data_IF_996118837671
#
_entry.id   IF_996118837671
#
_cell.length_a   1.000
_cell.length_b   1.000
_cell.length_c   1.000
_cell.angle_alpha   90.00
_cell.angle_beta   90.00
_cell.angle_gamma   90.00
#
_symmetry.space_group_name_H-M   'P 1'
#
loop_
_entity.id
_entity.type
_entity.pdbx_description
1 polymer ?
#
# COMPACT_ATOMS: atom_id res chain seq x y z
N UNK A 1 0.12 -5.13 -10.42
CA UNK A 1 1.69 -4.17 -10.25
C UNK A 1 1.36 -4.28 -9.14
N UNK A 2 2.23 -3.67 -7.91
CA UNK A 2 1.98 -3.77 -6.82
C UNK A 2 2.92 -2.60 -5.97
N UNK A 3 2.36 -1.59 -5.31
CA UNK A 3 2.73 -0.24 -4.50
C UNK A 3 3.33 -0.71 -3.13
N UNK A 4 4.53 -0.31 -3.08
CA UNK A 4 4.08 -0.09 -1.30
C UNK A 4 4.43 1.18 -1.13
N UNK A 5 3.71 1.94 0.34
CA UNK A 5 3.24 3.50 0.93
C UNK A 5 4.32 3.22 1.73
N UNK A 6 5.11 3.70 1.39
CA UNK A 6 6.07 3.88 2.75
C UNK A 6 6.37 5.08 3.81
N UNK A 7 5.33 5.73 3.71
CA UNK A 7 4.73 6.84 4.22
C UNK A 7 3.62 7.27 3.87
N UNK A 8 2.03 8.05 5.21
CA UNK A 8 1.03 8.45 5.39
C UNK A 8 1.31 10.35 5.80
N UNK A 9 0.63 10.74 5.37
CA UNK A 9 0.45 12.47 5.66
C UNK A 9 -0.79 12.56 5.45
N UNK A 10 -1.84 13.46 6.71
CA UNK A 10 -3.03 13.29 7.43
C UNK A 10 -3.82 12.34 7.32
N UNK A 11 -3.38 11.51 7.60
CA UNK A 11 -3.52 10.42 8.03
C UNK A 11 -4.13 9.67 9.39
N UNK A 12 -5.24 9.28 9.95
CA UNK A 12 -5.77 9.05 10.88
C UNK A 12 -4.98 8.03 12.02
N UNK A 13 -4.69 8.54 12.75
CA UNK A 13 -3.82 7.36 13.63
C UNK A 13 -3.11 5.84 13.35
N UNK A 14 -4.45 5.47 13.72
CA UNK A 14 -4.58 4.01 13.25
C UNK A 14 -3.65 3.75 12.32
N UNK A 15 -3.87 4.46 10.79
CA UNK A 15 -3.39 4.42 9.62
C UNK A 15 -1.53 4.09 10.15
N UNK A 16 -1.16 5.96 11.00
CA UNK A 16 -0.35 5.96 10.83
C UNK A 16 1.08 4.65 11.44
N UNK A 17 0.39 4.22 12.42
CA UNK A 17 0.92 2.67 12.97
C UNK A 17 0.77 1.52 11.89
N UNK A 18 -0.24 1.53 10.62
CA UNK A 18 0.01 0.66 9.65
C UNK A 18 1.19 0.16 8.46
N UNK A 19 1.49 1.66 8.62
CA UNK A 19 2.29 1.88 7.08
C UNK A 19 3.94 0.63 7.88
N UNK A 20 4.78 0.09 6.60
CA UNK A 20 4.11 0.12 5.13
C UNK A 20 3.02 -0.70 4.92
N UNK A 21 2.05 0.26 3.65
CA UNK A 21 0.91 -0.48 3.55
C UNK A 21 1.73 -1.40 1.82
N UNK A 22 1.16 -2.31 1.68
CA UNK A 22 1.36 -3.04 0.31
C UNK A 22 0.66 -3.19 -0.32
N UNK A 23 -0.16 -2.60 -1.21
CA UNK A 23 -1.22 -2.56 -2.26
C UNK A 23 -0.72 -3.47 -3.72
N UNK A 24 -1.71 -4.60 -4.24
CA UNK A 24 -1.80 -4.65 -5.39
C UNK A 24 -2.50 -4.05 -6.53
N UNK A 25 -2.24 -3.59 -6.88
CA UNK A 25 -3.84 -2.46 -8.10
C UNK A 25 -3.92 -3.69 -9.12
N UNK A 26 -5.19 -3.79 -8.96
CA UNK A 26 -6.10 -4.40 -10.18
C UNK A 26 -6.43 -4.20 -10.99
N UNK A 27 -7.00 -3.16 -10.92
CA UNK A 27 -7.12 -2.24 -12.80
C UNK A 27 -7.82 -0.52 -12.16
N UNK A 28 -7.76 -0.65 -13.77
CA UNK A 28 -7.85 1.30 -13.57
C UNK A 28 -9.50 1.53 -13.29
N UNK A 29 -9.59 2.56 -12.92
CA UNK A 29 -11.11 2.59 -12.88
C UNK A 29 -11.32 4.61 -13.44
N UNK A 30 -11.95 4.81 -14.07
CA UNK A 30 -12.25 6.31 -14.64
C UNK A 30 -13.14 6.75 -13.78
N UNK A 31 -12.62 7.96 -13.14
CA UNK A 31 -13.36 8.62 -11.95
C UNK A 31 -14.00 9.43 -13.08
N UNK A 32 -14.91 10.46 -12.09
CA UNK A 32 -15.51 11.72 -13.25
C UNK A 32 -14.73 13.14 -13.23
N UNK A 33 -14.08 12.83 -12.16
CA UNK A 33 -12.48 14.11 -12.50
C UNK A 33 -11.29 13.86 -13.34
N UNK A 34 -11.41 12.29 -13.28
CA UNK A 34 -9.88 11.79 -13.83
C UNK A 34 -9.89 10.63 -14.53
N UNK A 35 -9.57 10.06 -15.78
CA UNK A 35 -9.33 8.84 -15.84
C UNK A 35 -8.35 7.75 -15.19
N UNK A 36 -7.53 8.34 -14.80
CA UNK A 36 -6.30 7.54 -14.01
C UNK A 36 -6.19 6.94 -12.53
N UNK A 37 -7.45 6.65 -11.78
CA UNK A 37 -7.81 6.07 -10.40
C UNK A 37 -7.58 4.22 -10.86
N UNK A 38 -6.87 4.44 -9.97
CA UNK A 38 -6.41 2.34 -9.74
C UNK A 38 -7.54 2.14 -8.60
N UNK A 39 -7.72 0.67 -8.57
CA UNK A 39 -8.23 0.15 -7.61
C UNK A 39 -7.04 -0.97 -7.27
N UNK A 40 -6.90 -0.82 -5.83
CA UNK A 40 -5.88 -1.64 -5.44
C UNK A 40 -6.18 -2.55 -4.21
N UNK A 41 -5.69 -4.02 -3.95
CA UNK A 41 -5.93 -4.38 -2.69
C UNK A 41 -4.95 -5.05 -1.88
N UNK A 42 -5.33 -4.46 -0.76
CA UNK A 42 -4.38 -4.44 0.36
C UNK A 42 -3.68 -5.62 0.85
N UNK A 43 -2.58 -5.87 0.40
CA UNK A 43 -2.07 -7.61 1.25
C UNK A 43 -2.32 -7.64 2.76
N UNK A 44 -2.64 -6.54 3.76
CA UNK A 44 -2.99 -6.92 4.83
C UNK A 44 -4.38 -6.11 4.94
N UNK A 45 -5.48 -6.42 5.14
CA UNK A 45 -6.42 -5.14 5.59
C UNK A 45 -6.29 -4.32 6.58
N UNK A 46 -6.37 -2.74 6.65
CA UNK A 46 -6.24 -2.02 7.66
C UNK A 46 -7.16 -1.74 8.63
N UNK A 47 -7.32 -1.55 9.23
CA UNK A 47 -8.72 -1.37 10.50
C UNK A 47 -8.29 0.28 10.30
N UNK A 48 -9.66 0.54 9.65
CA UNK A 48 -10.30 2.18 9.34
C UNK A 48 -11.30 2.68 11.00
N UNK A 49 -11.27 3.81 12.02
CA UNK A 49 -12.27 3.76 13.07
C UNK A 49 -12.71 5.08 12.02
N UNK A 50 -14.10 4.90 12.30
CA UNK A 50 -14.67 5.85 11.53
C UNK A 50 -16.07 5.91 12.39
N UNK A 51 -16.77 7.47 12.60
CA UNK A 51 -18.17 7.18 13.13
C UNK A 51 -17.81 6.47 14.45
N UNK A 52 -16.96 6.19 15.15
CA UNK A 52 -16.71 5.08 16.34
C UNK A 52 -16.87 4.38 16.34
N UNK A 53 -17.43 3.50 14.88
CA UNK A 53 -17.00 2.28 14.50
C UNK A 53 -15.08 1.81 13.66
N UNK A 54 -14.83 0.73 14.10
CA UNK A 54 -13.86 -0.22 12.99
C UNK A 54 -13.94 -0.86 12.31
N UNK A 55 -13.97 -0.35 11.21
CA UNK A 55 -13.84 -1.34 9.87
C UNK A 55 -12.75 -1.90 9.14
N UNK A 56 -12.76 -3.24 8.82
CA UNK A 56 -11.50 -3.58 8.09
C UNK A 56 -11.58 -3.14 6.27
N UNK A 57 -10.80 -2.65 6.00
CA UNK A 57 -10.93 -2.10 4.47
C UNK A 57 -9.54 -2.86 3.92
N UNK A 58 -10.35 -3.85 2.68
CA UNK A 58 -8.93 -4.91 2.04
C UNK A 58 -8.92 -4.10 1.01
N UNK A 59 -9.72 -3.06 0.50
CA UNK A 59 -9.52 -2.57 -0.54
C UNK A 59 -9.42 -0.97 -0.83
N UNK A 60 -8.34 -0.31 -1.60
CA UNK A 60 -8.47 0.84 -1.72
C UNK A 60 -8.44 1.54 -3.29
N UNK A 61 -8.57 2.83 -3.43
CA UNK A 61 -8.49 3.33 -4.17
C UNK A 61 -7.31 4.78 -4.38
N UNK A 62 -6.60 4.41 -5.52
CA UNK A 62 -5.16 5.01 -5.88
C UNK A 62 -5.27 6.04 -6.75
N UNK A 63 -4.68 7.39 -6.23
CA UNK A 63 -4.88 8.05 -7.69
C UNK A 63 -2.74 9.36 -7.53
N UNK A 64 -2.59 9.45 -8.65
CA UNK A 64 -1.47 10.66 -8.52
C UNK A 64 -1.76 11.66 -7.95
N UNK A 65 -1.38 12.71 -7.39
CA UNK A 65 -1.78 13.80 -6.74
C UNK A 65 -1.14 15.10 -7.55
N UNK A 66 -0.37 14.68 -8.63
CA UNK A 66 0.72 16.07 -9.45
C UNK A 66 -0.25 15.76 -10.64
N UNK A 67 -0.88 16.77 -11.02
CA UNK A 67 -1.04 17.17 -12.78
C UNK A 67 0.05 16.68 -14.05
N UNK A 68 -0.46 15.46 -14.75
CA UNK A 68 0.44 14.88 -15.50
C UNK A 68 1.07 13.88 -14.97
N UNK A 69 1.07 13.73 -13.96
CA UNK A 69 1.62 11.98 -13.57
C UNK A 69 0.73 11.34 -13.20
N UNK A 70 1.16 9.81 -13.49
CA UNK A 70 0.47 8.59 -13.42
C UNK A 70 1.43 7.70 -12.77
N UNK A 71 0.14 6.38 -11.98
CA UNK A 71 0.78 5.77 -11.41
C UNK A 71 1.62 4.65 -12.35
N UNK A 72 2.46 4.81 -12.44
CA UNK A 72 3.52 3.89 -13.68
C UNK A 72 4.49 2.81 -13.05
N UNK A 73 5.12 1.63 -13.64
CA UNK A 73 6.41 1.02 -13.62
C UNK A 73 7.27 2.23 -12.98
N UNK A 74 8.63 1.75 -11.61
CA UNK A 74 9.51 2.75 -11.74
C UNK A 74 8.71 4.26 -10.83
N UNK A 75 7.71 4.09 -10.44
CA UNK A 75 7.31 5.49 -9.90
C UNK A 75 7.85 5.49 -8.50
N UNK A 76 8.61 6.17 -7.90
CA UNK A 76 9.59 6.70 -6.63
C UNK A 76 9.08 7.60 -6.40
N UNK A 77 9.06 8.12 -5.05
CA UNK A 77 8.38 8.94 -3.98
C UNK A 77 7.26 9.55 -4.53
N UNK A 78 6.21 8.57 -5.35
CA UNK A 78 5.28 9.48 -5.57
C UNK A 78 3.93 9.76 -4.88
N UNK A 79 3.59 11.30 -4.76
CA UNK A 79 2.64 11.39 -3.52
C UNK A 79 1.22 10.92 -4.64
N UNK A 80 0.72 10.21 -3.80
CA UNK A 80 -0.67 9.20 -3.95
C UNK A 80 -1.50 9.82 -3.07
N UNK A 81 -3.12 9.83 -3.76
CA UNK A 81 -4.14 10.11 -3.05
C UNK A 81 -4.89 8.33 -2.41
N UNK A 82 -5.11 8.39 -1.04
CA UNK A 82 -5.46 7.14 -0.89
C UNK A 82 -7.25 7.29 -0.45
N UNK A 83 -7.38 6.60 -1.13
CA UNK A 83 -9.37 6.51 -0.32
C UNK A 83 -9.52 4.89 -0.04
N UNK A 84 -10.04 5.02 0.60
CA UNK A 84 -10.70 3.17 1.24
C UNK A 84 -12.24 2.86 0.22
N UNK A 85 -12.02 2.12 0.09
CA UNK A 85 -13.12 1.45 -0.81
C UNK A 85 -14.22 1.19 0.62
N UNK A 86 -15.62 1.36 0.50
CA UNK A 86 -16.40 1.29 1.78
C UNK A 86 -17.34 0.52 1.60
N UNK A 87 -17.50 0.26 -0.30
CA UNK A 87 -18.34 -0.59 -0.73
C UNK A 87 -17.77 -1.50 -2.08
N UNK A 88 -17.64 -2.89 -1.34
CA UNK A 88 -17.14 -3.69 -2.55
C UNK A 88 -17.60 -3.97 -4.14
N UNK A 89 -18.30 -3.49 -4.22
CA UNK A 89 -19.68 -3.51 -5.49
C UNK A 89 -19.01 -2.44 -6.44
N UNK A 90 -17.66 -1.53 -5.83
CA UNK A 90 -17.09 -1.31 -6.76
C UNK A 90 -16.02 -1.56 -7.52
N UNK A 91 -15.78 -2.45 -6.71
CA UNK A 91 -14.65 -3.68 -8.16
C UNK A 91 -15.60 -4.09 -9.41
N UNK A 92 -16.55 -4.29 -9.26
CA UNK A 92 -17.73 -4.88 -10.66
C UNK A 92 -18.12 -3.46 -11.37
N UNK A 93 -17.75 -2.22 -10.60
CA UNK A 93 -18.39 -0.99 -11.52
C UNK A 93 -17.54 -0.65 -12.86
N UNK A 94 -17.89 -0.24 -13.34
CA UNK A 94 -16.86 0.29 -14.59
C UNK A 94 -16.31 1.68 -14.74
N UNK A 95 -17.02 2.73 -13.62
CA UNK A 95 -16.24 3.72 -13.26
C UNK A 95 -16.62 4.17 -11.70
N UNK A 96 -15.23 4.75 -11.50
CA UNK A 96 -14.88 5.09 -9.76
C UNK A 96 -16.77 5.63 -9.32
N UNK A 97 -17.14 5.47 -8.41
CA UNK A 97 -17.98 6.35 -7.67
C UNK A 97 -17.68 6.66 -6.26
N UNK A 98 -17.06 7.75 -6.52
CA UNK A 98 -16.95 8.40 -5.00
C UNK A 98 -17.87 8.22 -4.05
N UNK A 99 -19.22 8.16 -3.89
CA UNK A 99 -20.03 7.50 -2.44
C UNK A 99 -19.79 6.47 -2.61
N UNK A 100 -18.80 5.43 -2.78
CA UNK A 100 -18.76 3.99 -2.61
C UNK A 100 -17.13 4.13 -1.92
N UNK A 101 -16.30 5.58 -1.85
CA UNK A 101 -15.26 5.18 -1.17
C UNK A 101 -14.87 6.59 -0.35
N UNK A 102 -13.96 5.95 1.02
CA UNK A 102 -13.83 7.44 1.55
C UNK A 102 -12.70 7.98 1.02
N UNK A 103 -12.41 9.61 1.26
CA UNK A 103 -10.83 10.12 1.15
C UNK A 103 -10.03 9.75 2.96
N UNK A 104 -8.56 8.90 2.89
CA UNK A 104 -8.33 8.97 4.21
C UNK A 104 -6.88 9.70 4.76
N UNK A 105 -6.16 9.66 3.19
CA UNK A 105 -4.64 10.31 3.56
C UNK A 105 -4.19 10.75 2.09
N UNK A 106 -3.03 11.06 1.97
CA UNK A 106 -1.92 11.36 1.23
C UNK A 106 -0.73 9.92 1.34
N UNK A 107 -0.58 9.39 0.54
CA UNK A 107 0.35 8.07 0.96
C UNK A 107 1.82 8.87 -0.22
N UNK A 108 3.14 8.18 0.10
CA UNK A 108 4.03 8.82 -0.04
C UNK A 108 4.25 6.86 -1.02
N UNK A 109 3.95 6.40 -2.42
CA UNK A 109 3.92 5.32 -3.56
C UNK A 109 5.37 5.56 -3.67
N UNK A 110 5.65 4.08 -3.19
CA UNK A 110 6.23 3.48 -4.84
C UNK A 110 6.24 2.36 -5.75
N UNK A 111 7.06 1.95 -6.58
CA UNK A 111 7.02 0.86 -7.49
C UNK A 111 7.50 -0.21 -6.53
N UNK A 112 6.95 -1.31 -6.10
CA UNK A 112 7.72 -2.25 -5.32
C UNK A 112 7.83 -3.90 -6.72
N UNK A 113 8.04 -3.40 -7.91
CA UNK A 113 7.43 -4.28 -9.11
C UNK A 113 8.96 -4.48 -9.50
N UNK A 114 9.50 -5.71 -8.98
CA UNK A 114 10.60 -6.77 -9.54
C UNK A 114 12.37 -7.37 -9.22
N UNK A 115 11.63 -7.60 -7.95
CA UNK A 115 12.94 -8.64 -7.28
C UNK A 115 12.60 -9.57 -6.23
N UNK A 116 11.84 -10.41 -5.82
CA UNK A 116 11.55 -11.29 -4.51
C UNK A 116 11.10 -10.89 -3.74
N UNK A 117 9.79 -11.46 -2.94
CA UNK A 117 9.10 -10.98 -1.34
C UNK A 117 10.27 -10.83 -1.01
N UNK A 118 10.22 -9.52 0.28
CA UNK A 118 10.59 -9.79 1.49
C UNK A 118 9.42 -10.44 2.34
N UNK A 119 10.37 -11.45 2.44
CA UNK A 119 10.53 -12.86 3.24
C UNK A 119 10.26 -11.66 4.71
N UNK A 120 9.39 -12.14 5.57
CA UNK A 120 9.49 -11.72 6.92
C UNK A 120 10.65 -12.63 7.19
N UNK A 121 11.48 -12.01 8.25
CA UNK A 121 12.72 -12.69 8.92
C UNK A 121 12.12 -13.86 9.69
N UNK A 122 11.37 -14.76 9.05
CA UNK A 122 11.17 -16.06 9.79
C UNK A 122 12.50 -16.94 10.44
N UNK A 123 12.45 -16.57 11.73
CA UNK A 123 13.85 -17.13 12.49
C UNK A 123 14.71 -16.16 12.55
N UNK A 124 14.70 -15.08 14.07
CA UNK A 124 15.88 -15.47 14.65
C UNK A 124 15.66 -16.65 15.19
N UNK A 125 16.36 -17.92 14.62
CA UNK A 125 16.65 -18.63 15.26
C UNK A 125 18.44 -18.65 15.70
N UNK A 126 17.86 -18.00 17.27
CA UNK A 126 18.78 -18.23 18.44
C UNK A 126 19.96 -19.09 18.07
N UNK A 127 21.19 -18.65 17.53
CA UNK A 127 22.49 -19.13 17.80
C UNK A 127 22.62 -20.80 17.57
N UNK A 128 22.82 -20.97 16.47
CA UNK A 128 23.85 -22.21 16.37
C UNK A 128 24.41 -22.17 14.95
N UNK A 129 25.10 -21.01 14.88
CA UNK A 129 26.45 -20.86 14.09
C UNK A 129 27.33 -20.85 14.30
N UNK A 130 27.84 -21.96 15.18
CA UNK A 130 29.54 -22.04 15.38
C UNK A 130 29.82 -23.59 14.86
N UNK A 131 30.20 -23.25 13.58
CA UNK A 131 31.63 -24.05 12.08
C UNK A 131 31.68 -23.50 10.92
N UNK A 132 31.38 -22.44 10.56
CA UNK A 132 31.37 -21.93 9.23
C UNK A 132 32.29 -20.81 8.98
N UNK A 133 33.31 -20.64 9.64
CA UNK A 133 34.09 -19.22 9.60
C UNK A 133 35.71 -19.80 10.68
N UNK A 134 36.88 -20.23 9.56
CA UNK A 134 37.86 -21.27 10.18
C UNK A 134 38.85 -19.61 10.48
N UNK A 135 39.79 -20.16 11.65
CA UNK A 135 40.95 -19.55 11.73
C UNK A 135 41.05 -17.90 11.60
N UNK A 136 41.13 -17.22 12.72
CA UNK A 136 42.10 -16.23 13.34
C UNK A 136 43.08 -16.79 14.81
N UNK A 137 43.96 -16.72 14.01
CA UNK A 137 45.34 -17.27 14.73
C UNK A 137 45.80 -15.62 15.79
N UNK A 138 45.89 -15.30 17.16
CA UNK A 138 46.07 -13.96 17.54
C UNK A 138 47.40 -14.76 17.88
N UNK A 139 48.88 -13.65 17.67
CA UNK A 139 50.12 -13.59 18.24
C UNK A 139 50.11 -13.47 19.24
#
# INVERSE_FOLDING_TARGET
>A
MQLSIASVDYAPEDLYDQVPLVVDLLRELPGPDRPDYWIGRLAKPVSWLADNQTTEISFVVLCARWEGTQIARGAEDLPVGIAYVTDESLLNDDQLTLEKCSYVAIGIARDAGGGAPIQKPRGILAGTIGRAFGVGNPD
#
